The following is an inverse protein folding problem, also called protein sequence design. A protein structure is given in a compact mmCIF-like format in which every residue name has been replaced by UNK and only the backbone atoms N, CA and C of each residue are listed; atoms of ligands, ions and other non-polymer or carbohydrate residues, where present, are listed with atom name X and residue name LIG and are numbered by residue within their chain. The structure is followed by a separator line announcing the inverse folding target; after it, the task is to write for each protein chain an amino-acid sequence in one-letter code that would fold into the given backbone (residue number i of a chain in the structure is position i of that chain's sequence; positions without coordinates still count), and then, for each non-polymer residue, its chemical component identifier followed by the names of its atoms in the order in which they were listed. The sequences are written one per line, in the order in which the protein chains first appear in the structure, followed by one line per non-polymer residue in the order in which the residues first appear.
data_IF_540419689645
#
_entry.id   IF_540419689645
#
_cell.length_a   1.000
_cell.length_b   1.000
_cell.length_c   1.000
_cell.angle_alpha   90.00
_cell.angle_beta   90.00
_cell.angle_gamma   90.00
#
_symmetry.space_group_name_H-M   'P 1'
#
loop_
_entity.id
_entity.type
_entity.pdbx_description
1 polymer ?
#
# COMPACT_ATOMS: atom_id res chain seq x y z
N UNK A 1 29.20 -22.39 -17.96
CA UNK A 1 28.22 -21.66 -17.04
C UNK A 1 28.43 -20.95 -15.93
N UNK A 2 28.58 -20.02 -15.53
CA UNK A 2 29.15 -18.94 -14.55
C UNK A 2 27.64 -18.87 -13.92
N UNK A 3 26.67 -19.23 -12.73
CA UNK A 3 25.78 -19.08 -11.82
C UNK A 3 26.17 -17.21 -11.63
N UNK A 4 25.19 -16.71 -12.29
CA UNK A 4 25.19 -15.85 -12.01
C UNK A 4 24.26 -15.66 -10.29
N UNK A 5 25.44 -15.52 -9.02
CA UNK A 5 25.15 -15.64 -8.42
C UNK A 5 24.65 -13.99 -7.88
N UNK A 6 23.59 -13.38 -7.60
CA UNK A 6 23.12 -12.19 -7.38
C UNK A 6 23.82 -11.68 -5.66
N UNK A 7 23.36 -10.75 -5.33
CA UNK A 7 24.25 -10.47 -3.79
C UNK A 7 23.24 -10.75 -3.30
N UNK A 8 23.69 -11.42 -1.95
CA UNK A 8 22.99 -11.87 -0.45
C UNK A 8 21.75 -10.77 -0.54
N UNK A 9 21.98 -9.26 -0.65
CA UNK A 9 21.38 -8.35 -0.13
C UNK A 9 19.66 -8.36 -0.78
N UNK A 10 19.91 -9.10 -2.08
CA UNK A 10 18.91 -9.11 -2.96
C UNK A 10 17.61 -10.42 -2.55
N UNK A 11 18.58 -11.14 -1.99
CA UNK A 11 17.82 -12.58 -1.52
C UNK A 11 16.97 -12.39 0.02
N UNK A 12 17.28 -11.21 0.92
CA UNK A 12 17.11 -11.18 1.70
C UNK A 12 15.92 -9.81 1.97
N UNK A 13 15.70 -9.26 1.01
CA UNK A 13 14.66 -8.41 0.54
C UNK A 13 13.23 -8.85 0.91
N UNK A 14 12.74 -8.14 2.04
CA UNK A 14 11.33 -8.24 2.73
C UNK A 14 10.25 -7.03 1.60
N UNK A 15 10.81 -6.75 1.60
CA UNK A 15 9.79 -5.40 1.21
C UNK A 15 10.21 -5.57 -0.29
N UNK A 16 9.39 -5.62 -1.19
CA UNK A 16 9.39 -5.64 -2.25
C UNK A 16 8.06 -4.64 -3.30
N UNK A 17 8.96 -3.66 -4.01
CA UNK A 17 8.56 -2.87 -5.53
C UNK A 17 7.70 -3.53 -6.84
N UNK A 18 6.41 -2.94 -6.83
CA UNK A 18 5.89 -3.45 -8.48
C UNK A 18 6.73 -3.01 -9.12
N UNK A 19 7.26 -3.45 -10.36
CA UNK A 19 8.33 -3.04 -11.61
C UNK A 19 7.81 -1.40 -12.27
N UNK A 20 8.27 -0.08 -12.11
CA UNK A 20 7.67 0.64 -13.06
C UNK A 20 7.85 0.64 -14.64
N UNK A 21 6.99 0.24 -15.14
CA UNK A 21 7.01 0.53 -16.90
C UNK A 21 6.44 1.89 -17.21
N UNK A 22 6.28 2.94 -16.42
CA UNK A 22 5.23 3.73 -16.80
C UNK A 22 6.36 4.80 -17.22
N UNK A 23 6.63 5.05 -18.48
CA UNK A 23 7.72 6.49 -18.52
C UNK A 23 6.73 7.69 -18.04
N UNK A 24 8.06 8.40 -17.69
CA UNK A 24 7.78 9.56 -16.61
C UNK A 24 6.82 10.66 -17.68
N UNK A 25 5.22 10.60 -17.67
CA UNK A 25 4.56 11.90 -17.87
C UNK A 25 4.69 12.81 -17.20
N UNK A 26 5.55 13.81 -17.12
CA UNK A 26 5.29 15.43 -16.11
C UNK A 26 5.66 16.36 -17.33
N UNK A 27 4.67 16.82 -18.01
CA UNK A 27 4.75 18.16 -18.47
C UNK A 27 3.67 19.29 -18.03
N UNK A 28 3.34 19.86 -17.08
CA UNK A 28 2.70 20.92 -16.72
C UNK A 28 3.46 22.57 -17.36
N UNK A 29 3.88 22.56 -18.01
CA UNK A 29 3.61 24.33 -18.88
C UNK A 29 2.18 25.05 -19.47
N UNK A 30 2.21 25.93 -18.76
CA UNK A 30 0.80 27.02 -19.01
C UNK A 30 -0.46 26.60 -18.71
N UNK A 31 -0.74 27.26 -17.43
CA UNK A 31 -1.75 27.87 -17.00
C UNK A 31 -1.99 29.17 -15.55
N UNK A 32 -1.57 29.89 -16.05
CA UNK A 32 -1.12 31.58 -14.99
C UNK A 32 -2.83 31.50 -14.72
N UNK A 33 -3.05 31.81 -13.40
CA UNK A 33 -4.15 32.28 -12.87
C UNK A 33 -3.65 32.39 -11.28
N UNK A 34 -3.68 33.64 -11.23
CA UNK A 34 -3.42 34.34 -9.78
C UNK A 34 -4.80 34.85 -9.25
N UNK A 35 -4.79 34.48 -8.09
CA UNK A 35 -5.52 35.00 -6.53
C UNK A 35 -5.07 35.04 -5.19
N UNK A 36 -4.68 36.16 -4.56
CA UNK A 36 -3.78 36.02 -3.48
C UNK A 36 -5.13 36.28 -2.32
N UNK A 37 -4.96 36.80 -0.63
CA UNK A 37 -4.63 35.45 0.26
C UNK A 37 -5.89 36.29 1.63
N UNK A 38 -6.25 35.14 2.29
CA UNK A 38 -6.91 34.97 3.62
C UNK A 38 -6.09 34.48 4.47
N UNK A 39 -5.92 34.88 5.67
CA UNK A 39 -5.25 34.53 6.90
C UNK A 39 -5.74 35.65 8.10
N UNK A 40 -5.29 35.32 9.49
CA UNK A 40 -5.70 33.35 10.25
C UNK A 40 -6.82 33.89 11.33
N UNK A 41 -7.75 32.63 11.94
CA UNK A 41 -7.94 32.41 13.08
C UNK A 41 -7.55 31.54 13.86
N UNK A 42 -7.00 31.61 15.23
CA UNK A 42 -6.52 30.65 16.13
C UNK A 42 -6.92 30.35 17.26
N UNK A 43 -6.46 29.33 17.41
CA UNK A 43 -6.59 28.97 19.25
C UNK A 43 -7.87 28.38 19.49
N UNK A 44 -7.76 26.88 20.34
CA UNK A 44 -6.09 26.54 21.21
C UNK A 44 -6.01 24.82 21.38
N UNK A 45 -5.40 24.59 21.75
CA UNK A 45 -4.40 23.57 22.44
C UNK A 45 -5.72 22.80 23.51
N UNK A 46 -5.32 21.56 23.18
CA UNK A 46 -5.80 20.67 24.68
C UNK A 46 -4.85 19.08 24.60
N UNK A 47 -3.91 18.53 25.03
CA UNK A 47 -3.27 17.86 25.07
C UNK A 47 -4.06 16.63 25.73
N UNK A 48 -4.69 15.83 25.57
CA UNK A 48 -4.85 14.12 25.96
C UNK A 48 -3.96 13.17 26.04
N UNK A 49 -3.11 13.18 27.16
CA UNK A 49 -2.57 12.13 27.38
C UNK A 49 -3.19 10.88 27.73
N UNK A 50 -3.56 9.49 27.10
CA UNK A 50 -3.69 8.62 28.02
C UNK A 50 -2.87 6.92 26.88
N UNK A 51 -1.81 7.37 27.92
CA UNK A 51 -1.48 5.73 27.43
C UNK A 51 -2.34 4.45 28.30
N UNK A 52 -2.45 3.65 26.65
CA UNK A 52 -3.04 2.25 27.19
C UNK A 52 -3.02 1.76 25.43
N UNK A 53 -1.48 1.35 24.83
CA UNK A 53 -1.66 0.61 23.82
C UNK A 53 -1.67 -0.71 24.72
N UNK A 54 -2.44 -1.73 24.91
CA UNK A 54 -2.66 -3.16 25.27
C UNK A 54 -2.65 -4.04 24.23
N UNK A 55 -1.88 -4.41 23.94
CA UNK A 55 -0.90 -5.67 23.37
C UNK A 55 -2.39 -6.24 23.17
N UNK A 56 -3.22 -6.40 22.12
CA UNK A 56 -3.99 -7.30 21.80
C UNK A 56 -3.69 -8.68 20.30
N UNK A 57 -2.71 -9.06 20.76
CA UNK A 57 -2.38 -10.37 19.95
C UNK A 57 -3.77 -11.61 20.30
N UNK A 58 -4.47 -11.12 19.20
CA UNK A 58 -5.70 -11.63 18.80
C UNK A 58 -5.37 -13.11 18.32
N UNK A 59 -5.81 -14.69 18.94
CA UNK A 59 -5.36 -15.58 18.46
C UNK A 59 -6.49 -15.72 17.63
N UNK A 60 -5.53 -15.66 16.03
CA UNK A 60 -6.30 -16.32 15.03
C UNK A 60 -7.13 -17.57 14.88
N UNK A 61 -8.09 -17.97 15.34
CA UNK A 61 -9.36 -18.98 14.76
C UNK A 61 -9.45 -18.94 13.29
N UNK A 62 -8.06 -19.90 13.01
CA UNK A 62 -8.44 -20.32 11.16
C UNK A 62 -9.02 -21.17 11.05
N UNK A 63 -10.43 -20.32 10.13
CA UNK A 63 -11.85 -20.07 9.52
C UNK A 63 -11.00 -21.40 8.52
N UNK A 64 -11.46 -22.94 8.32
CA UNK A 64 -10.59 -23.01 6.60
C UNK A 64 -11.95 -22.40 5.92
N UNK A 65 -11.78 -21.94 4.82
CA UNK A 65 -12.52 -21.68 3.85
C UNK A 65 -12.51 -22.31 2.24
N UNK A 66 -13.55 -22.66 1.33
CA UNK A 66 -13.31 -22.95 0.57
C UNK A 66 -12.88 -22.35 -0.53
N UNK A 67 -12.12 -23.17 -1.47
CA UNK A 67 -10.90 -22.31 -2.43
C UNK A 67 -12.04 -21.54 -3.41
N UNK A 68 -12.93 -21.42 -3.73
CA UNK A 68 -13.51 -20.82 -4.14
C UNK A 68 -14.36 -19.37 -3.19
N UNK A 69 -14.51 -19.52 -2.86
CA UNK A 69 -14.78 -18.77 -1.70
C UNK A 69 -13.61 -17.76 -1.21
N UNK A 70 -12.36 -18.18 -1.10
CA UNK A 70 -10.94 -17.97 -0.81
C UNK A 70 -10.33 -16.79 -2.33
N UNK A 71 -11.05 -17.22 -3.38
CA UNK A 71 -10.50 -16.97 -4.34
C UNK A 71 -11.23 -15.84 -4.98
N UNK A 72 -13.09 -15.90 -4.48
CA UNK A 72 -14.06 -14.49 -4.14
C UNK A 72 -13.83 -13.54 -3.63
N UNK A 73 -12.96 -13.60 -2.24
CA UNK A 73 -12.88 -12.78 -1.78
C UNK A 73 -11.49 -11.91 -1.71
N UNK A 74 -10.33 -12.52 -2.32
CA UNK A 74 -9.32 -11.95 -2.81
C UNK A 74 -9.54 -11.29 -3.72
N UNK A 75 -11.02 -11.64 -4.92
CA UNK A 75 -10.96 -10.71 -6.11
C UNK A 75 -12.02 -9.39 -5.52
N UNK A 76 -12.56 -9.85 -4.24
CA UNK A 76 -13.44 -8.41 -3.96
C UNK A 76 -12.12 -7.43 -3.24
N UNK A 77 -11.09 -8.08 -2.57
CA UNK A 77 -10.05 -6.79 -1.69
C UNK A 77 -9.51 -6.58 -3.03
N UNK A 78 -9.00 -7.23 -4.26
CA UNK A 78 -8.15 -6.22 -5.43
C UNK A 78 -9.38 -5.37 -6.00
N UNK A 79 -10.88 -5.61 -5.79
CA UNK A 79 -11.73 -4.59 -6.71
C UNK A 79 -11.62 -3.44 -5.78
N UNK A 80 -11.11 -3.29 -4.06
CA UNK A 80 -11.37 -2.75 -3.36
C UNK A 80 -9.77 -1.92 -3.49
N UNK A 81 -8.77 -2.29 -3.68
CA UNK A 81 -7.63 -2.18 -3.35
C UNK A 81 -7.19 -0.99 -4.66
N UNK A 82 -7.63 -1.43 -6.00
CA UNK A 82 -7.79 -0.43 -7.26
C UNK A 82 -8.65 0.94 -6.79
N UNK A 83 -10.00 0.40 -6.28
CA UNK A 83 -10.63 1.60 -5.87
C UNK A 83 -10.31 2.53 -4.72
N UNK A 84 -8.92 2.02 -4.01
CA UNK A 84 -8.32 2.84 -2.87
C UNK A 84 -7.28 3.71 -3.45
N UNK A 85 -6.09 2.86 -4.48
CA UNK A 85 -5.64 3.58 -4.42
C UNK A 85 -5.69 4.52 -5.62
N UNK A 86 -6.92 4.98 -6.62
CA UNK A 86 -7.35 5.40 -7.46
C UNK A 86 -7.69 6.75 -6.64
N UNK A 87 -8.57 6.62 -5.52
CA UNK A 87 -9.16 7.51 -4.24
C UNK A 87 -8.00 8.32 -3.91
N UNK A 88 -6.68 7.78 -3.45
CA UNK A 88 -5.57 8.59 -2.74
C UNK A 88 -4.85 8.97 -3.78
N UNK A 89 -4.69 8.72 -5.24
CA UNK A 89 -4.13 9.31 -6.32
C UNK A 89 -4.63 10.68 -6.53
N UNK A 90 -6.18 10.42 -6.30
CA UNK A 90 -7.35 11.86 -6.50
C UNK A 90 -6.76 13.11 -5.36
N UNK A 91 -7.54 12.32 -4.27
CA UNK A 91 -7.32 13.13 -3.06
C UNK A 91 -6.08 13.77 -2.66
N UNK A 92 -5.12 13.09 -2.85
CA UNK A 92 -3.86 13.75 -2.58
C UNK A 92 -3.12 14.24 -3.70
N UNK A 93 -3.96 14.57 -4.87
CA UNK A 93 -3.55 15.49 -6.27
C UNK A 93 -2.03 15.21 -6.74
N UNK A 94 -1.65 13.96 -6.44
CA UNK A 94 -0.70 13.48 -7.41
C UNK A 94 -0.97 13.44 -8.43
N UNK A 95 -2.37 13.13 -9.57
CA UNK A 95 -2.29 13.51 -10.86
C UNK A 95 -3.46 14.71 -10.79
N UNK A 96 -3.55 15.63 -11.90
CA UNK A 96 -4.94 16.48 -11.88
C UNK A 96 -6.14 16.14 -11.92
N UNK A 97 -6.80 16.82 -11.33
CA UNK A 97 -8.79 16.05 -10.95
C UNK A 97 -9.49 16.23 -12.20
N UNK A 98 -8.74 16.90 -13.12
CA UNK A 98 -9.22 16.77 -14.47
C UNK A 98 -9.42 15.42 -14.94
N UNK A 99 -8.19 14.50 -14.96
CA UNK A 99 -7.74 13.60 -15.25
C UNK A 99 -8.75 12.19 -14.59
N UNK A 100 -9.60 12.77 -13.61
CA UNK A 100 -10.45 11.66 -12.90
C UNK A 100 -11.97 11.57 -13.26
N UNK A 101 -13.01 10.56 -13.53
CA UNK A 101 -14.16 10.68 -13.81
C UNK A 101 -14.88 10.36 -12.30
N UNK A 102 -15.64 10.69 -12.21
CA UNK A 102 -16.44 10.01 -10.83
C UNK A 102 -17.30 8.69 -11.18
N UNK A 103 -17.12 7.95 -10.89
CA UNK A 103 -17.58 6.85 -11.02
C UNK A 103 -17.78 5.91 -9.72
N UNK A 104 -18.83 4.51 -9.73
CA UNK A 104 -18.99 3.81 -8.50
C UNK A 104 -18.08 2.47 -8.63
N UNK A 105 -17.97 2.45 -7.41
CA UNK A 105 -16.97 0.84 -6.85
C UNK A 105 -18.03 0.90 -5.53
N UNK A 106 -18.34 -0.37 -5.13
CA UNK A 106 -18.96 -0.98 -4.07
C UNK A 106 -20.12 0.42 -3.41
N UNK A 107 -20.60 0.59 -4.60
CA UNK A 107 -21.92 1.53 -4.11
C UNK A 107 -21.75 2.49 -3.42
N UNK A 108 -20.27 3.06 -3.50
CA UNK A 108 -19.60 4.35 -3.45
C UNK A 108 -19.42 5.44 -4.37
N UNK A 109 -19.52 6.65 -4.99
CA UNK A 109 -18.89 7.22 -5.41
C UNK A 109 -17.40 7.64 -5.29
N UNK A 110 -17.10 7.11 -6.19
CA UNK A 110 -15.43 7.26 -6.55
C UNK A 110 -14.74 8.07 -7.41
N UNK A 111 -13.40 8.72 -7.43
CA UNK A 111 -12.93 9.00 -8.59
C UNK A 111 -11.70 8.00 -9.02
N UNK A 112 -12.10 7.76 -10.53
CA UNK A 112 -11.07 6.67 -11.10
C UNK A 112 -10.66 7.24 -12.06
N UNK A 113 -9.13 7.45 -12.04
CA UNK A 113 -8.39 7.76 -13.50
C UNK A 113 -8.95 7.30 -15.13
N UNK A 114 -8.89 8.26 -15.73
CA UNK A 114 -8.99 7.84 -17.49
C UNK A 114 -8.15 7.68 -18.08
N UNK A 115 -6.59 8.00 -17.39
CA UNK A 115 -5.57 7.69 -18.30
C UNK A 115 -5.32 6.45 -18.73
N UNK A 116 -5.14 5.71 -19.78
CA UNK A 116 -4.98 4.39 -20.12
C UNK A 116 -4.01 3.50 -19.62
N UNK A 117 -2.57 4.15 -19.69
CA UNK A 117 -1.58 4.01 -19.16
C UNK A 117 -1.49 3.68 -17.62
N UNK A 118 -2.10 4.92 -16.39
CA UNK A 118 -1.88 4.52 -15.16
C UNK A 118 -2.80 3.89 -15.02
N UNK A 119 -4.08 3.62 -15.52
CA UNK A 119 -5.06 2.24 -15.24
C UNK A 119 -4.54 0.75 -15.59
N UNK A 120 -3.91 0.52 -16.86
CA UNK A 120 -2.46 -0.72 -16.71
C UNK A 120 -1.89 -1.03 -15.74
N UNK A 121 -1.43 0.31 -15.52
CA UNK A 121 -0.12 -0.14 -14.44
C UNK A 121 -0.83 -0.50 -12.65
N UNK A 122 -2.05 0.26 -12.93
CA UNK A 122 -2.45 -0.21 -11.44
C UNK A 122 -3.42 -1.79 -11.61
N UNK A 123 -4.23 -1.62 -12.47
CA UNK A 123 -4.46 -3.28 -12.71
C UNK A 123 -3.62 -4.07 -12.64
N UNK A 124 -2.20 -4.03 -13.71
CA UNK A 124 -0.85 -4.61 -13.40
C UNK A 124 -0.36 -5.05 -11.88
N UNK A 125 0.06 -3.97 -11.65
CA UNK A 125 0.20 -3.90 -10.06
C UNK A 125 -0.49 -4.68 -9.15
N UNK A 126 -2.00 -4.66 -9.00
CA UNK A 126 -2.74 -5.13 -7.71
C UNK A 126 -2.85 -6.54 -8.33
N UNK A 127 -2.45 -6.96 -9.71
CA UNK A 127 -2.96 -8.45 -10.02
C UNK A 127 -1.74 -9.24 -9.17
N UNK A 128 -0.69 -8.67 -9.95
CA UNK A 128 0.82 -8.83 -9.06
C UNK A 128 0.67 -8.96 -7.61
N UNK A 129 -0.22 -7.72 -6.83
CA UNK A 129 -0.30 -8.45 -5.29
C UNK A 129 -0.88 -9.26 -5.21
N UNK A 130 -2.43 -9.75 -6.13
CA UNK A 130 -3.06 -10.85 -5.91
C UNK A 130 -2.42 -12.04 -5.95
N UNK A 131 -1.66 -12.31 -6.79
CA UNK A 131 -0.65 -13.29 -6.65
C UNK A 131 0.15 -14.10 -5.56
N UNK A 132 0.72 -12.67 -5.08
CA UNK A 132 1.60 -12.78 -3.95
C UNK A 132 0.51 -13.19 -2.59
N UNK A 133 -0.40 -12.88 -2.52
CA UNK A 133 -1.56 -13.23 -1.50
C UNK A 133 -2.10 -14.35 -1.63
N UNK A 134 -2.29 -15.06 -2.77
CA UNK A 134 -2.66 -16.51 -2.62
C UNK A 134 -1.52 -17.33 -2.47
N UNK A 135 0.12 -16.82 -2.38
CA UNK A 135 1.01 -17.61 -2.07
C UNK A 135 1.30 -17.78 -0.40
N UNK A 136 0.33 -17.22 0.19
CA UNK A 136 0.14 -16.96 1.54
C UNK A 136 1.19 -16.22 2.26
N UNK A 137 2.55 -15.35 1.10
CA UNK A 137 3.63 -15.18 1.19
C UNK A 137 3.62 -13.42 1.86
N UNK A 138 1.96 -12.91 1.78
CA UNK A 138 2.23 -11.12 2.04
C UNK A 138 1.94 -11.19 3.81
N UNK A 139 2.46 -9.89 4.30
CA UNK A 139 2.13 -9.41 5.44
C UNK A 139 1.56 -7.96 5.13
N UNK A 140 1.83 -6.94 4.08
CA UNK A 140 1.42 -5.76 4.17
C UNK A 140 1.74 -5.85 2.65
N UNK A 141 0.53 -4.41 2.30
CA UNK A 141 0.12 -4.16 0.69
C UNK A 141 0.34 -3.01 1.29
N UNK A 142 1.50 -1.63 0.21
CA UNK A 142 1.25 -0.16 1.19
C UNK A 142 1.22 0.36 -0.38
N UNK A 143 0.56 1.28 -0.43
CA UNK A 143 1.08 2.66 -1.45
C UNK A 143 1.83 3.71 -0.95
N UNK A 144 3.21 3.75 -1.65
CA UNK A 144 4.32 4.25 -1.07
C UNK A 144 4.54 6.16 -1.72
N UNK A 145 4.00 6.86 -1.00
CA UNK A 145 4.09 8.47 -2.02
C UNK A 145 5.29 8.40 -1.58
N UNK A 146 6.27 9.10 -2.67
CA UNK A 146 7.67 9.35 -2.75
C UNK A 146 7.72 11.22 -3.07
N UNK A 147 8.63 11.80 -2.34
CA UNK A 147 9.06 12.96 -2.60
C UNK A 147 9.49 13.19 -3.93
N UNK A 148 9.68 14.58 -4.49
CA UNK A 148 10.02 14.38 -5.65
C UNK A 148 11.70 14.20 -5.91
N UNK A 149 12.16 13.68 -6.64
CA UNK A 149 12.88 13.29 -6.91
C UNK A 149 14.29 14.59 -7.15
N UNK A 150 14.10 15.58 -7.18
CA UNK A 150 15.38 16.71 -6.93
C UNK A 150 15.61 16.83 -5.73
N UNK A 151 14.25 16.12 -4.52
CA UNK A 151 14.52 16.33 -2.77
C UNK A 151 14.76 14.78 -2.54
N UNK A 152 15.81 14.31 -2.97
CA UNK A 152 15.95 13.05 -2.82
C UNK A 152 14.97 11.17 -2.80
N UNK A 153 13.26 11.40 -3.11
CA UNK A 153 12.86 10.66 -3.22
C UNK A 153 12.54 9.73 -1.83
N UNK A 154 12.51 10.30 -0.96
CA UNK A 154 11.90 10.14 0.63
C UNK A 154 10.44 10.29 0.53
N UNK A 155 10.35 8.85 1.41
CA UNK A 155 9.00 8.59 1.40
C UNK A 155 8.17 9.76 2.28
N UNK A 156 7.29 10.09 1.90
CA UNK A 156 6.17 11.33 2.67
C UNK A 156 5.36 10.55 3.61
N UNK A 157 4.40 9.70 2.61
CA UNK A 157 3.22 9.12 3.02
C UNK A 157 3.35 7.50 2.85
N UNK A 158 2.91 6.53 3.27
CA UNK A 158 2.53 5.37 3.30
C UNK A 158 1.13 4.77 3.69
N UNK A 159 0.22 4.32 2.76
CA UNK A 159 -1.04 3.77 3.07
C UNK A 159 -0.54 2.01 3.17
N UNK A 160 -0.40 1.59 4.36
CA UNK A 160 -0.59 0.15 5.03
C UNK A 160 -1.84 -0.26 5.02
N UNK A 161 -2.06 -1.42 4.24
CA UNK A 161 -3.09 -2.71 4.26
C UNK A 161 -2.36 -3.82 4.90
N UNK A 162 -2.42 -4.31 6.38
CA UNK A 162 -2.44 -5.12 6.81
C UNK A 162 -2.90 -6.66 6.87
N UNK A 163 -2.68 -7.36 5.90
CA UNK A 163 -2.93 -8.47 5.97
C UNK A 163 -2.43 -9.70 6.89
N UNK A 164 -1.99 -9.59 8.13
CA UNK A 164 -1.61 -10.51 9.28
C UNK A 164 -3.10 -10.99 9.94
N UNK A 165 -3.76 -11.34 9.32
CA UNK A 165 -5.52 -11.78 9.77
C UNK A 165 -6.15 -12.43 7.84
N UNK A 166 -5.74 -12.66 7.34
CA UNK A 166 -6.02 -12.88 6.25
C UNK A 166 -6.12 -13.99 6.01
N UNK A 167 -7.44 -14.64 5.59
CA UNK A 167 -7.47 -16.10 6.00
C UNK A 167 -6.38 -17.17 4.51
N UNK A 168 -6.02 -18.17 5.45
CA UNK A 168 -5.09 -18.90 4.66
C UNK A 168 -5.72 -19.30 3.36
N UNK A 169 -5.15 -19.32 1.96
CA UNK A 169 -5.47 -20.30 1.14
C UNK A 169 -5.52 -22.01 1.69
N UNK A 170 -6.42 -22.76 1.48
CA UNK A 170 -6.06 -24.22 1.17
C UNK A 170 -5.64 -24.31 0.60
N UNK A 171 -4.53 -25.21 1.18
CA UNK A 171 -3.50 -25.92 0.02
C UNK A 171 -3.89 -26.91 -1.02
N UNK A 172 -4.02 -26.78 -2.18
CA UNK A 172 -4.54 -28.02 -2.95
C UNK A 172 -3.28 -29.18 -3.27
N UNK A 173 -3.32 -30.11 -2.49
CA UNK A 173 -3.28 -31.21 -2.06
C UNK A 173 -2.91 -32.18 -3.78
N UNK A 174 -2.17 -32.42 -4.19
CA UNK A 174 -1.97 -33.45 -5.25
C UNK A 174 -3.27 -34.50 -5.52
N UNK A 175 -3.97 -34.80 -4.10
CA UNK A 175 -4.85 -35.85 -4.05
C UNK A 175 -6.10 -35.24 -4.41
N UNK A 176 -6.28 -34.03 -4.35
CA UNK A 176 -8.04 -33.08 -4.67
C UNK A 176 -7.58 -33.06 -5.94
N UNK A 177 -6.86 -32.61 -7.05
CA UNK A 177 -6.44 -32.43 -7.66
C UNK A 177 -6.90 -33.68 -8.76
N UNK A 178 -6.49 -35.30 -8.30
CA UNK A 178 -6.80 -36.39 -8.74
C UNK A 178 -8.62 -36.71 -8.60
N UNK A 179 -9.09 -35.97 -7.68
CA UNK A 179 -11.02 -36.47 -7.87
C UNK A 179 -11.66 -35.60 -8.57
N UNK A 180 -11.26 -34.62 -9.45
CA UNK A 180 -12.05 -34.00 -10.32
C UNK A 180 -12.30 -34.79 -12.07
N UNK A 181 -12.73 -36.16 -11.80
CA UNK A 181 -13.62 -37.19 -12.65
C UNK A 181 -14.48 -38.07 -12.09
N UNK A 182 -15.91 -36.93 -12.27
CA UNK A 182 -16.77 -37.84 -12.36
C UNK A 182 -17.62 -38.95 -11.28
N UNK A 183 -18.59 -38.52 -10.39
CA UNK A 183 -19.71 -39.78 -10.21
C UNK A 183 -20.60 -38.77 -9.48
N UNK A 184 -21.94 -38.71 -10.36
CA UNK A 184 -23.35 -38.30 -10.08
C UNK A 184 -23.19 -39.36 -8.98
N UNK A 185 -23.69 -39.83 -7.83
CA UNK A 185 -24.93 -40.54 -7.27
C UNK A 185 -25.51 -39.68 -5.90
N UNK A 186 -26.41 -40.17 -6.08
CA UNK A 186 -27.57 -39.67 -5.11
C UNK A 186 -27.43 -39.97 -3.80
N UNK A 187 -28.01 -38.88 -2.68
CA UNK A 187 -28.63 -38.52 -1.83
C UNK A 187 -28.08 -40.31 -0.31
N UNK A 188 -27.67 -39.37 0.81
CA UNK A 188 -27.74 -40.11 2.11
C UNK A 188 -27.73 -38.76 2.94
N UNK A 189 -28.40 -38.54 4.05
CA UNK A 189 -28.43 -37.62 4.63
C UNK A 189 -27.53 -37.36 6.20
N UNK A 190 -26.53 -37.31 6.34
CA UNK A 190 -25.50 -37.48 7.13
C UNK A 190 -25.65 -35.93 8.18
N UNK A 191 -26.33 -36.15 9.18
CA UNK A 191 -26.51 -34.96 10.39
C UNK A 191 -25.15 -34.18 10.45
N UNK A 192 -23.96 -34.48 9.99
CA UNK A 192 -22.81 -33.97 10.25
C UNK A 192 -22.35 -32.49 9.83
N UNK A 193 -23.75 -32.02 8.39
CA UNK A 193 -23.72 -31.43 7.50
C UNK A 193 -24.23 -29.80 8.03
N UNK A 194 -24.94 -29.82 9.37
CA UNK A 194 -25.00 -28.64 10.05
C UNK A 194 -24.01 -27.21 10.70
N UNK A 195 -22.54 -28.21 11.02
CA UNK A 195 -21.60 -27.94 11.45
C UNK A 195 -20.73 -26.91 10.09
N UNK A 196 -20.59 -27.67 9.08
CA UNK A 196 -19.86 -26.93 8.16
C UNK A 196 -20.92 -25.78 7.17
N UNK A 197 -22.40 -25.99 7.48
CA UNK A 197 -23.49 -25.26 6.99
C UNK A 197 -23.07 -23.80 7.75
N UNK A 198 -22.54 -23.68 9.34
CA UNK A 198 -22.78 -22.26 9.67
C UNK A 198 -21.66 -21.13 9.20
N UNK A 199 -20.80 -21.67 8.67
CA UNK A 199 -19.47 -20.68 7.86
C UNK A 199 -19.99 -20.03 6.92
N UNK A 200 -20.88 -20.03 5.88
CA UNK A 200 -21.35 -19.91 4.73
C UNK A 200 -20.97 -18.13 4.69
N UNK A 201 -19.90 -17.69 4.10
CA UNK A 201 -19.42 -16.24 4.04
C UNK A 201 -20.53 -15.41 3.59
N UNK A 202 -20.83 -14.20 4.62
CA UNK A 202 -21.87 -13.32 4.07
C UNK A 202 -21.54 -12.55 3.39
N UNK A 203 -21.41 -12.49 2.46
CA UNK A 203 -21.12 -11.58 0.95
C UNK A 203 -21.71 -9.99 1.34
N UNK A 204 -22.98 -9.96 1.52
CA UNK A 204 -23.62 -8.97 1.75
C UNK A 204 -22.60 -7.73 2.94
N UNK A 205 -22.29 -8.43 4.25
CA UNK A 205 -21.33 -7.84 5.46
C UNK A 205 -19.87 -7.51 4.92
N UNK A 206 -19.10 -8.56 3.78
CA UNK A 206 -18.12 -8.22 2.86
C UNK A 206 -18.08 -7.09 2.05
N UNK A 207 -19.06 -7.09 1.75
CA UNK A 207 -19.17 -5.66 0.84
C UNK A 207 -19.51 -4.31 1.41
N UNK A 208 -20.52 -4.62 2.24
CA UNK A 208 -20.37 -3.52 3.58
C UNK A 208 -19.39 -3.08 4.18
N UNK A 209 -18.21 -3.61 4.42
CA UNK A 209 -17.41 -3.30 5.32
C UNK A 209 -16.24 -2.70 4.05
N UNK A 210 -16.11 -3.56 2.62
CA UNK A 210 -15.46 -2.84 2.23
C UNK A 210 -15.60 -1.57 1.42
N UNK A 211 -17.32 -1.66 1.36
CA UNK A 211 -17.28 0.17 1.03
C UNK A 211 -17.14 0.75 2.28
N UNK A 212 -17.31 0.51 3.28
CA UNK A 212 -17.07 1.59 4.78
C UNK A 212 -15.29 1.73 4.63
N UNK A 213 -14.73 0.93 4.65
CA UNK A 213 -13.32 1.01 4.24
C UNK A 213 -12.70 1.98 3.43
N UNK A 214 -13.57 2.14 2.27
CA UNK A 214 -13.30 2.80 0.97
C UNK A 214 -13.93 4.13 1.36
N UNK A 215 -14.69 4.54 2.19
CA UNK A 215 -14.92 5.53 2.47
C UNK A 215 -14.66 6.33 3.60
N UNK A 216 -13.63 5.54 4.87
CA UNK A 216 -12.61 6.11 5.51
C UNK A 216 -11.14 6.69 4.97
N UNK A 217 -10.83 5.54 3.85
CA UNK A 217 -9.58 6.04 3.01
C UNK A 217 -9.77 7.21 2.07
N UNK A 218 -11.12 7.15 1.80
CA UNK A 218 -11.44 8.92 1.48
C UNK A 218 -11.20 10.02 1.69
N UNK A 219 -11.88 10.12 3.33
CA UNK A 219 -12.05 10.66 4.39
C UNK A 219 -11.05 11.20 4.48
N UNK A 220 -10.04 10.04 5.56
CA UNK A 220 -8.64 10.38 5.55
C UNK A 220 -7.79 11.21 4.62
N UNK A 221 -7.73 10.53 3.11
CA UNK A 221 -7.02 11.10 2.19
C UNK A 221 -7.42 13.15 1.92
N UNK A 222 -8.51 13.05 2.11
CA UNK A 222 -9.30 14.66 2.21
C UNK A 222 -8.69 15.40 3.27
N UNK A 223 -8.57 14.86 4.42
CA UNK A 223 -7.72 15.64 5.67
C UNK A 223 -6.62 15.38 6.14
N UNK A 224 -5.59 15.05 5.19
CA UNK A 224 -4.12 15.29 5.44
C UNK A 224 -3.85 16.92 4.71
N UNK A 225 -2.58 17.23 5.16
CA UNK A 225 -2.34 18.42 4.38
C UNK A 225 -1.95 18.18 2.68
N UNK A 226 -1.93 19.47 2.06
CA UNK A 226 -1.29 19.25 0.60
C UNK A 226 0.28 18.40 0.74
N UNK A 227 0.01 17.90 -0.40
CA UNK A 227 1.84 17.42 -0.95
C UNK A 227 2.39 18.24 -1.66
N UNK A 228 3.83 18.32 -1.24
CA UNK A 228 4.60 18.73 -2.63
C UNK A 228 4.21 18.50 -3.73
N UNK A 229 4.89 19.48 -4.61
CA UNK A 229 4.36 19.60 -6.53
C UNK A 229 5.15 18.33 -6.82
N UNK A 230 5.52 17.61 -7.59
CA UNK A 230 5.82 16.95 -8.10
C UNK A 230 6.19 15.17 -7.40
N UNK A 231 5.95 14.80 -6.66
CA UNK A 231 5.70 13.56 -5.35
C UNK A 231 5.21 12.37 -6.56
N UNK A 232 5.71 11.84 -6.59
CA UNK A 232 5.70 10.23 -7.38
C UNK A 232 5.14 9.22 -5.68
N UNK A 233 4.46 7.41 -6.86
CA UNK A 233 4.39 6.89 -5.82
C UNK A 233 4.81 5.25 -6.15
N UNK A 234 4.75 4.52 -5.53
CA UNK A 234 4.56 2.88 -5.78
C UNK A 234 3.98 1.89 -4.89
N UNK A 235 3.91 1.02 -5.54
CA UNK A 235 2.91 -0.13 -4.71
C UNK A 235 4.17 -1.00 -3.89
N UNK A 236 4.14 -1.35 -3.11
CA UNK A 236 5.12 -1.98 -1.81
C UNK A 236 4.44 -3.17 -1.27
N UNK A 237 4.83 -4.27 -1.08
CA UNK A 237 4.91 -5.69 -0.37
C UNK A 237 5.34 -5.99 0.97
N UNK A 238 4.88 -6.26 2.06
CA UNK A 238 5.88 -6.96 3.02
C UNK A 238 5.95 -8.45 2.71
N UNK A 239 6.73 -8.91 3.13
CA UNK A 239 6.40 -10.61 2.99
C UNK A 239 6.61 -11.15 4.38
N UNK A 240 6.16 -12.10 4.84
CA UNK A 240 6.05 -12.83 5.91
C UNK A 240 7.31 -13.44 6.33
N UNK A 241 7.79 -13.16 7.26
CA UNK A 241 9.18 -13.60 7.58
C UNK A 241 10.01 -14.89 7.23
N UNK A 242 9.07 -15.90 6.95
CA UNK A 242 9.28 -17.45 6.09
C UNK A 242 9.11 -17.60 5.00
N UNK A 243 8.81 -16.23 3.85
CA UNK A 243 8.30 -16.34 2.84
C UNK A 243 9.58 -15.62 1.59
N UNK A 244 9.89 -16.75 0.85
CA UNK A 244 10.94 -16.54 0.36
C UNK A 244 10.52 -15.40 -1.22
N UNK A 245 11.39 -14.78 -1.28
CA UNK A 245 11.47 -13.21 -2.51
C UNK A 245 10.61 -13.80 -3.57
N UNK A 246 9.93 -13.72 -4.65
CA UNK A 246 9.21 -14.07 -6.05
C UNK A 246 10.50 -13.39 -6.58
N UNK A 247 11.31 -14.33 -7.08
CA UNK A 247 12.09 -15.13 -8.38
C UNK A 247 11.49 -15.67 -9.11
N UNK A 248 10.75 -14.55 -10.03
CA UNK A 248 10.15 -15.51 -11.01
C UNK A 248 10.06 -14.35 -12.44
N UNK A 249 10.24 -15.25 -13.73
CA UNK A 249 10.50 -14.95 -14.67
C UNK A 249 9.09 -14.77 -15.49
N UNK A 250 7.67 -13.60 -16.10
CA UNK A 250 8.49 -12.03 -16.30
C UNK A 250 9.19 -11.53 -14.74
N UNK A 251 9.78 -11.00 -14.34
CA UNK A 251 10.11 -10.25 -13.21
C UNK A 251 9.39 -8.93 -12.77
N UNK A 252 8.21 -9.44 -12.08
CA UNK A 252 6.97 -8.51 -11.75
C UNK A 252 7.59 -7.54 -10.46
N UNK A 253 8.57 -8.07 -9.71
CA UNK A 253 8.76 -7.57 -8.56
C UNK A 253 10.47 -7.20 -8.18
N UNK A 254 10.68 -6.08 -7.66
CA UNK A 254 12.03 -5.37 -7.37
C UNK A 254 12.28 -5.23 -6.10
N UNK A 255 13.33 -5.61 -5.27
CA UNK A 255 13.82 -5.06 -3.77
C UNK A 255 13.35 -3.75 -4.15
N UNK A 256 12.71 -3.60 -2.77
CA UNK A 256 12.61 -2.21 -2.42
C UNK A 256 14.11 -1.15 -1.71
N UNK A 257 13.94 -0.36 -1.68
CA UNK A 257 15.37 0.80 -1.04
C UNK A 257 15.88 0.09 0.27
N UNK A 258 16.91 0.08 0.98
CA UNK A 258 17.10 -0.18 1.85
C UNK A 258 16.31 1.02 3.20
N UNK A 259 16.31 2.02 2.81
CA UNK A 259 15.34 3.17 4.21
C UNK A 259 13.95 2.10 4.34
N UNK A 260 13.07 1.89 3.41
CA UNK A 260 11.67 0.89 3.17
C UNK A 260 12.20 -0.62 3.77
N UNK A 261 12.85 -1.31 4.09
CA UNK A 261 13.33 -2.53 4.59
C UNK A 261 13.02 -2.77 5.89
N UNK A 262 11.91 -3.65 6.86
CA UNK A 262 12.28 -3.82 8.04
C UNK A 262 13.08 -4.59 8.70
N UNK A 263 13.04 -4.44 9.98
CA UNK A 263 14.19 -4.86 10.34
C UNK A 263 13.54 -6.76 10.58
N UNK A 264 15.00 -7.47 10.13
CA UNK A 264 14.95 -8.90 9.94
C UNK A 264 16.20 -9.13 10.90
N UNK A 265 15.95 -10.85 10.40
CA UNK A 265 17.19 -11.30 11.37
C UNK A 265 18.71 -10.95 10.63
N UNK A 266 18.70 -10.93 9.59
CA UNK A 266 19.76 -10.51 8.43
C UNK A 266 19.76 -8.78 9.10
N UNK A 267 18.99 -8.29 9.29
CA UNK A 267 19.29 -6.34 9.57
C UNK A 267 18.38 -6.38 11.20
N UNK A 268 19.25 -5.76 11.90
CA UNK A 268 18.91 -5.54 12.71
C UNK A 268 17.86 -4.33 13.46
N UNK A 269 18.34 -3.04 12.73
CA UNK A 269 17.23 -2.01 12.20
C UNK A 269 16.27 -1.74 11.58
N UNK A 270 14.94 -1.60 11.25
CA UNK A 270 14.32 -1.39 10.74
C UNK A 270 14.84 0.10 9.55
N UNK A 271 14.53 0.41 8.19
CA UNK A 271 15.48 1.57 7.55
C UNK A 271 14.23 2.45 7.93
N UNK A 272 14.97 4.02 7.84
CA UNK A 272 14.55 5.00 8.37
C UNK A 272 13.13 5.48 7.72
N UNK A 273 12.94 5.46 6.95
CA UNK A 273 11.73 5.22 6.28
C UNK A 273 10.26 4.93 6.77
N UNK A 274 10.28 3.62 7.86
CA UNK A 274 9.44 3.23 8.80
C UNK A 274 9.07 3.31 10.04
N UNK A 275 7.98 3.14 10.45
CA UNK A 275 7.65 3.26 11.57
C UNK A 275 7.22 5.23 12.13
N UNK A 276 7.08 5.70 11.15
CA UNK A 276 6.86 7.08 10.93
C UNK A 276 5.56 7.49 12.09
N UNK A 277 5.41 8.49 12.16
CA UNK A 277 4.05 8.47 12.82
C UNK A 277 2.71 7.70 12.18
N UNK A 278 2.20 6.65 12.73
CA UNK A 278 0.70 5.92 12.05
C UNK A 278 -0.56 6.48 12.55
N UNK A 279 -1.25 6.76 11.50
CA UNK A 279 -3.03 7.34 12.03
C UNK A 279 -3.85 5.84 11.49
N UNK A 280 -4.67 6.01 12.45
CA UNK A 280 -5.14 4.19 12.35
C UNK A 280 -6.47 5.11 11.19
N UNK A 281 -6.61 4.14 10.02
CA UNK A 281 -7.85 4.58 9.36
C UNK A 281 -9.05 3.79 9.28
N UNK A 282 -8.72 2.53 9.64
CA UNK A 282 -10.15 1.12 9.41
C UNK A 282 -9.51 0.35 10.56
N UNK A 283 -10.25 -0.41 10.81
CA UNK A 283 -9.99 -2.44 10.83
C UNK A 283 -11.24 -2.87 10.72
N UNK A 284 -11.20 -3.89 9.40
CA UNK A 284 -12.25 -4.75 9.02
C UNK A 284 -12.40 -5.86 9.34
N UNK A 285 -13.61 -6.34 9.64
CA UNK A 285 -13.57 -7.76 9.80
C UNK A 285 -15.06 -8.09 9.24
N UNK A 286 -15.18 -9.21 8.93
CA UNK A 286 -16.30 -9.76 7.56
C UNK A 286 -16.15 -11.17 7.71
N UNK A 287 -16.77 -11.65 8.64
CA UNK A 287 -16.43 -13.66 8.55
C UNK A 287 -14.97 -13.94 8.33
N UNK A 288 -14.41 -14.72 7.29
CA UNK A 288 -12.91 -14.86 7.12
C UNK A 288 -12.03 -13.61 7.10
N UNK A 289 -13.06 -12.91 6.41
CA UNK A 289 -12.13 -11.17 5.82
C UNK A 289 -11.57 -10.78 7.08
N UNK A 290 -10.27 -10.31 7.10
CA UNK A 290 -9.71 -9.54 7.99
C UNK A 290 -8.75 -8.84 7.61
N UNK A 291 -8.75 -7.57 7.79
CA UNK A 291 -7.45 -6.81 7.44
C UNK A 291 -7.48 -5.06 8.17
N UNK A 292 -6.07 -4.81 8.56
CA UNK A 292 -6.11 -3.46 9.20
C UNK A 292 -5.77 -2.39 7.96
N UNK A 293 -6.37 -1.13 8.42
CA UNK A 293 -5.36 0.29 7.44
C UNK A 293 -5.37 0.90 7.88
N UNK A 294 -4.02 1.88 7.32
CA UNK A 294 -3.41 2.91 8.35
C UNK A 294 -2.69 4.11 7.48
N UNK A 295 -2.12 5.01 7.48
CA UNK A 295 -1.22 6.05 7.16
C UNK A 295 -0.16 6.06 8.12
N UNK A 296 0.76 5.61 7.52
CA UNK A 296 1.94 6.33 7.89
C UNK A 296 2.97 7.37 7.08
N UNK A 297 3.29 8.36 8.38
CA UNK A 297 3.42 9.76 7.96
C UNK A 297 4.98 9.90 7.42
N UNK A 298 5.86 10.15 6.90
CA UNK A 298 7.25 10.72 6.85
C UNK A 298 7.72 11.07 8.15
N UNK A 299 9.12 11.64 7.99
CA UNK A 299 9.68 11.93 9.50
C UNK A 299 8.99 13.65 9.28
N UNK A 300 9.11 13.69 10.75
CA UNK A 300 8.46 14.87 11.03
C UNK A 300 9.81 16.56 10.78
N UNK A 301 10.91 15.62 10.51
CA UNK A 301 11.90 16.71 9.82
C UNK A 301 11.98 16.80 8.57
N UNK A 302 11.31 15.53 7.39
CA UNK A 302 11.29 15.91 6.20
C UNK A 302 9.92 16.51 5.83
N UNK A 303 8.77 16.26 6.94
CA UNK A 303 7.89 17.55 6.66
C UNK A 303 7.92 18.41 6.42
N UNK A 304 8.79 19.13 7.70
CA UNK A 304 9.23 20.36 7.47
C UNK A 304 10.26 21.00 7.03
N UNK A 305 10.76 20.34 6.09
CA UNK A 305 11.73 20.71 4.78
C UNK A 305 10.67 21.01 3.91
N UNK A 306 9.68 19.82 3.58
CA UNK A 306 9.00 20.11 2.55
C UNK A 306 7.93 20.78 2.59
N UNK A 307 7.66 22.04 3.59
CA UNK A 307 6.27 22.73 4.06
C UNK A 307 7.58 24.82 3.70
N UNK A 308 8.70 24.35 3.43
CA UNK A 308 9.30 25.44 3.14
C UNK A 308 9.41 26.18 1.55
N UNK A 309 8.83 27.34 1.43
CA UNK A 309 8.95 27.46 -0.09
C UNK A 309 9.98 27.72 -0.73
N UNK A 310 10.56 26.56 -2.30
CA UNK A 310 11.79 26.75 -2.30
C UNK A 310 12.92 27.96 -2.64
N UNK A 311 12.51 29.05 -2.60
CA UNK A 311 12.89 30.22 -2.56
C UNK A 311 13.83 30.33 -1.52
N UNK A 312 13.89 29.69 -0.39
CA UNK A 312 14.42 29.80 0.98
C UNK A 312 16.11 28.62 0.83
N UNK A 313 16.26 27.80 -0.20
CA UNK A 313 17.43 26.64 -0.27
C UNK A 313 18.27 27.34 -0.99
N UNK A 314 18.53 28.51 -1.36
CA UNK A 314 19.65 29.22 -2.21
C UNK A 314 20.33 30.19 -1.34
N UNK A 315 21.01 29.71 -0.14
CA UNK A 315 22.08 30.47 0.68
C UNK A 315 23.01 29.64 1.04
N UNK A 316 23.66 29.11 0.93
CA UNK A 316 25.20 28.02 1.44
C UNK A 316 25.87 27.76 0.77
N UNK A 317 26.50 28.36 -0.58
CA UNK A 317 27.49 28.05 -1.46
C UNK A 317 28.77 29.12 -1.07
N UNK A 318 28.92 28.49 0.23
CA UNK A 318 30.01 29.57 1.19
C UNK A 318 31.49 29.16 -0.16
N UNK A 319 32.07 29.52 -1.16
CA UNK A 319 32.96 29.83 -1.81
C UNK A 319 34.37 29.98 -0.92
N UNK A 320 35.03 29.06 -1.29
CA UNK A 320 36.77 29.16 -0.36
C UNK A 320 37.52 30.40 -1.17
N UNK A 321 37.54 31.04 -0.48
CA UNK A 321 38.73 32.42 -0.85
C UNK A 321 40.20 31.88 -1.27
N UNK A 322 40.37 32.38 -1.96
CA UNK A 322 41.69 31.71 -3.09
C UNK A 322 42.39 32.75 -2.46
N UNK A 323 43.13 32.25 -1.46
CA UNK A 323 44.92 33.12 -0.84
C UNK A 323 45.43 33.05 -2.40
N UNK A 324 45.62 34.45 -2.63
CA UNK A 324 46.78 35.01 -3.30
C UNK A 324 48.13 35.06 -2.80
N UNK A 325 49.54 34.50 -3.29
CA UNK A 325 50.66 34.47 -3.05
C UNK A 325 50.83 35.62 -3.37
N UNK A 326 51.85 36.95 -2.71
CA UNK A 326 52.49 37.57 -2.92
C UNK A 326 53.84 37.36 -3.80
N UNK A 327 54.49 37.45 -4.27
CA UNK A 327 55.84 37.38 -5.42
C UNK A 327 56.59 38.65 -4.89
N UNK A 328 57.72 38.37 -3.59
CA UNK A 328 58.90 39.20 -3.98
C UNK A 328 60.11 38.26 -3.82
#
# INVERSE_FOLDING_TARGET
MTSCQLPDSLVSARVIDAISLLPLLHNPALYQGTIRPYSPFTQPTTTCSCSHCVSRKLMASTTSIPLSEASTLLTRFTTFLTAAIHTILYHRRLYPPESFLTTRSHNLPIHQSRHPALCAWIADAVSAVATQIRSASVRRVALVIHAPPHLGSAVVERWVFDLEGWPPFPEVTPADAAKGKGKERANELDEETEEAAAASVNWVDVQEQLRGALRRVSYAAEKLGALPDGCTFTVAVELNDDAAAPIEHPQTWVPSQPNLQPASASRKQAGKDIGGKATPVRSVQAGPLFFECWIEEGDSELQERLKLPASSQSSDRSQPKSQGTPLA
#
